data_IF_113031784765
#
_entry.id   IF_113031784765
#
_cell.length_a   1.000
_cell.length_b   1.000
_cell.length_c   1.000
_cell.angle_alpha   90.00
_cell.angle_beta   90.00
_cell.angle_gamma   90.00
#
_symmetry.space_group_name_H-M   'P 1'
#
loop_
_entity.id
_entity.type
_entity.pdbx_description
1 polymer ?
#
# COMPACT_ATOMS: atom_id res chain seq x y z
N UNK A 1 -37.47 11.60 37.73
CA UNK A 1 -39.15 11.67 37.34
C UNK A 1 -39.19 10.88 36.35
N UNK A 2 -40.33 9.88 36.24
CA UNK A 2 -40.49 9.04 35.35
C UNK A 2 -40.77 9.62 34.03
N UNK A 3 -40.49 9.64 32.75
CA UNK A 3 -41.73 9.82 31.98
C UNK A 3 -42.57 8.76 31.70
N UNK A 4 -44.03 9.88 31.16
CA UNK A 4 -45.34 9.39 30.65
C UNK A 4 -45.03 8.61 29.29
N UNK A 5 -45.77 7.86 28.92
CA UNK A 5 -45.86 7.48 27.15
C UNK A 5 -47.14 7.34 26.63
N UNK A 6 -48.03 8.46 27.39
CA UNK A 6 -49.18 8.87 26.88
C UNK A 6 -48.76 9.71 25.64
N UNK A 7 -48.52 9.06 24.29
CA UNK A 7 -48.56 9.47 23.04
C UNK A 7 -49.94 8.87 22.62
N UNK A 8 -50.60 10.72 22.13
CA UNK A 8 -51.53 10.43 21.73
C UNK A 8 -51.74 10.29 20.20
N UNK A 9 -52.79 9.31 19.83
CA UNK A 9 -53.18 8.74 18.49
C UNK A 9 -52.56 9.59 17.34
N UNK A 10 -51.27 9.78 16.93
CA UNK A 10 -51.08 10.19 15.77
C UNK A 10 -51.72 10.22 14.54
N UNK A 11 -52.00 11.50 14.06
CA UNK A 11 -52.76 11.35 12.69
C UNK A 11 -52.42 10.39 11.71
N UNK A 12 -53.58 10.00 10.84
CA UNK A 12 -53.16 8.69 9.65
C UNK A 12 -52.57 8.97 8.79
N UNK A 13 -52.65 10.60 8.33
CA UNK A 13 -51.98 10.58 6.98
C UNK A 13 -51.31 11.96 7.83
N UNK A 14 -49.57 12.04 7.83
CA UNK A 14 -48.56 12.53 8.06
C UNK A 14 -47.89 12.64 6.77
N UNK A 15 -47.08 14.07 6.48
CA UNK A 15 -45.85 14.39 5.93
C UNK A 15 -44.38 13.57 6.14
N UNK A 16 -43.72 12.58 5.68
CA UNK A 16 -42.56 11.89 6.01
C UNK A 16 -41.59 12.18 5.05
N UNK A 17 -40.84 13.31 5.50
CA UNK A 17 -39.60 13.42 4.57
C UNK A 17 -38.41 12.54 5.68
N UNK A 18 -37.42 11.58 4.68
CA UNK A 18 -35.94 10.97 5.09
C UNK A 18 -34.97 12.41 5.45
N UNK A 19 -35.63 12.88 5.00
CA UNK A 19 -34.15 14.67 5.08
C UNK A 19 -34.64 14.89 6.19
N UNK A 20 -35.95 15.36 6.59
CA UNK A 20 -36.31 15.79 8.06
C UNK A 20 -35.57 14.83 9.29
N UNK A 21 -35.68 13.59 8.88
CA UNK A 21 -35.54 12.36 10.06
C UNK A 21 -33.94 12.04 10.30
N UNK A 22 -33.29 12.23 9.32
CA UNK A 22 -32.14 12.04 9.84
C UNK A 22 -30.78 13.33 10.15
N UNK A 23 -30.15 12.80 10.96
CA UNK A 23 -29.86 13.94 12.05
C UNK A 23 -28.72 15.35 11.11
N UNK A 24 -28.63 16.03 10.89
CA UNK A 24 -27.54 17.17 10.48
C UNK A 24 -26.25 16.85 10.71
N UNK A 25 -26.16 16.47 11.82
CA UNK A 25 -24.63 15.96 12.03
C UNK A 25 -24.28 14.51 11.82
N UNK A 26 -25.43 13.58 11.52
CA UNK A 26 -25.17 12.31 10.72
C UNK A 26 -23.70 12.17 9.87
N UNK A 27 -22.65 11.15 10.28
CA UNK A 27 -21.56 10.83 9.44
C UNK A 27 -22.10 11.26 7.89
N UNK A 28 -22.68 9.97 7.24
CA UNK A 28 -23.38 9.75 5.62
C UNK A 28 -23.58 11.49 5.52
N UNK A 29 -24.86 12.13 5.90
CA UNK A 29 -24.83 13.91 5.84
C UNK A 29 -23.19 14.63 5.59
N UNK A 30 -22.14 14.35 6.12
CA UNK A 30 -20.81 14.94 5.80
C UNK A 30 -20.02 14.66 4.44
N UNK A 31 -20.41 12.70 4.75
CA UNK A 31 -19.75 12.31 3.57
C UNK A 31 -20.58 12.62 1.79
N UNK A 32 -21.82 12.79 2.35
CA UNK A 32 -22.45 12.61 0.81
C UNK A 32 -22.02 14.81 0.40
N UNK A 33 -22.13 15.27 1.20
CA UNK A 33 -21.73 16.44 0.63
C UNK A 33 -20.53 16.82 -0.62
N UNK A 34 -19.57 15.82 -0.38
CA UNK A 34 -18.26 15.43 -1.17
C UNK A 34 -18.60 14.03 -2.07
N UNK A 35 -18.99 13.22 -1.64
CA UNK A 35 -19.31 12.66 -2.69
C UNK A 35 -20.09 12.81 -3.97
N UNK A 36 -19.12 12.66 -5.20
CA UNK A 36 -19.99 13.08 -6.34
C UNK A 36 -19.88 12.00 -7.20
N UNK A 37 -20.69 11.31 -7.94
CA UNK A 37 -21.04 9.75 -8.78
C UNK A 37 -21.52 10.06 -9.91
N UNK A 38 -21.65 11.62 -10.05
CA UNK A 38 -22.38 11.91 -11.39
C UNK A 38 -21.51 11.19 -12.88
N UNK A 39 -20.37 11.09 -13.20
CA UNK A 39 -19.99 10.75 -13.85
C UNK A 39 -20.05 9.61 -13.89
N UNK A 40 -19.89 8.79 -12.67
CA UNK A 40 -19.70 7.35 -12.46
C UNK A 40 -20.71 6.40 -13.85
N UNK A 41 -22.33 7.11 -14.03
CA UNK A 41 -22.75 6.74 -14.72
C UNK A 41 -22.23 6.60 -16.48
N UNK A 42 -21.38 7.56 -17.05
CA UNK A 42 -21.25 8.03 -17.81
C UNK A 42 -19.79 6.67 -18.20
N UNK A 43 -18.82 6.91 -16.97
CA UNK A 43 -17.71 6.34 -17.10
C UNK A 43 -18.57 4.46 -17.50
N UNK A 44 -19.29 4.15 -16.94
CA UNK A 44 -19.67 2.47 -16.98
C UNK A 44 -20.40 2.44 -17.81
N UNK A 45 -21.30 3.06 -18.88
CA UNK A 45 -22.20 3.05 -20.13
C UNK A 45 -21.78 2.23 -21.22
N UNK A 46 -20.15 2.42 -21.74
CA UNK A 46 -19.80 1.15 -22.78
C UNK A 46 -19.79 -0.39 -21.93
N UNK A 47 -20.28 -0.21 -20.70
CA UNK A 47 -20.24 -2.06 -20.13
C UNK A 47 -21.83 -2.02 -20.04
N UNK A 48 -22.69 -1.51 -20.27
CA UNK A 48 -23.87 -2.12 -20.30
C UNK A 48 -24.63 -2.05 -22.10
N UNK A 49 -25.68 -3.41 -21.71
CA UNK A 49 -26.18 -3.50 -22.91
C UNK A 49 -27.42 -2.35 -22.91
N UNK A 50 -27.88 -1.78 -24.20
CA UNK A 50 -28.76 -0.88 -24.78
C UNK A 50 -30.00 -1.74 -24.48
N UNK A 51 -30.27 -3.07 -24.39
CA UNK A 51 -30.93 -4.27 -24.68
C UNK A 51 -31.42 -4.71 -23.62
N UNK A 52 -33.05 -5.34 -22.60
CA UNK A 52 -33.03 -6.26 -22.11
C UNK A 52 -33.77 -5.42 -20.93
N UNK A 53 -33.73 -6.42 -19.81
CA UNK A 53 -34.40 -5.38 -18.42
C UNK A 53 -33.44 -5.16 -17.71
N UNK A 54 -33.90 -3.75 -17.45
CA UNK A 54 -32.96 -2.42 -16.64
C UNK A 54 -31.85 -3.24 -15.63
N UNK A 55 -30.82 -2.79 -15.65
CA UNK A 55 -30.15 -3.56 -14.00
C UNK A 55 -30.42 -2.37 -13.21
N UNK A 56 -29.88 -3.15 -11.86
CA UNK A 56 -29.60 -2.14 -10.65
C UNK A 56 -28.75 -1.11 -10.75
N UNK A 57 -29.02 0.50 -10.40
CA UNK A 57 -28.60 1.64 -11.28
C UNK A 57 -26.87 1.13 -10.02
N UNK A 58 -26.22 1.78 -11.01
CA UNK A 58 -24.48 1.81 -10.68
C UNK A 58 -24.32 2.61 -9.17
N UNK A 59 -24.62 3.97 -9.41
CA UNK A 59 -24.47 4.28 -8.17
C UNK A 59 -25.09 4.10 -7.19
N UNK A 60 -26.46 3.54 -7.11
CA UNK A 60 -27.01 2.96 -6.02
C UNK A 60 -26.10 1.78 -5.41
N UNK A 61 -25.41 0.80 -6.07
CA UNK A 61 -24.68 0.33 -5.07
C UNK A 61 -23.45 0.53 -5.16
N UNK A 62 -22.61 1.74 -5.74
CA UNK A 62 -21.43 2.00 -4.87
C UNK A 62 -21.72 2.63 -3.54
N UNK A 63 -23.03 3.36 -3.59
CA UNK A 63 -23.13 4.10 -2.57
C UNK A 63 -23.78 3.07 -1.14
N UNK A 64 -24.35 1.95 -1.28
CA UNK A 64 -24.40 1.22 -0.47
C UNK A 64 -23.08 0.45 -0.07
N UNK A 65 -22.28 0.24 -0.87
CA UNK A 65 -20.97 -0.53 -0.48
C UNK A 65 -19.87 0.39 0.03
N UNK A 66 -20.26 1.92 -0.31
CA UNK A 66 -19.18 2.65 0.96
C UNK A 66 -20.08 2.30 1.80
N UNK A 67 -21.35 2.86 2.11
CA UNK A 67 -22.05 2.14 3.77
C UNK A 67 -21.49 1.07 4.20
N UNK A 68 -21.52 -0.11 3.58
CA UNK A 68 -20.70 -1.58 4.36
C UNK A 68 -19.23 -1.06 4.68
N UNK A 69 -18.04 0.01 3.58
CA UNK A 69 -16.94 0.16 4.03
C UNK A 69 -16.94 1.18 5.30
N UNK A 70 -17.53 2.29 4.96
CA UNK A 70 -17.31 3.42 5.93
C UNK A 70 -17.57 2.94 7.39
N UNK A 71 -18.64 1.95 7.63
CA UNK A 71 -19.51 1.29 9.35
C UNK A 71 -18.77 -0.10 9.48
N UNK A 72 -18.24 -0.51 8.45
CA UNK A 72 -17.57 -1.99 9.18
C UNK A 72 -18.43 -3.14 8.74
N UNK A 73 -19.62 -2.66 7.91
CA UNK A 73 -20.38 -4.14 7.52
C UNK A 73 -19.89 -4.52 6.50
N UNK A 74 -19.50 -5.86 6.35
CA UNK A 74 -18.68 -6.46 5.40
C UNK A 74 -19.37 -7.40 4.54
N UNK A 75 -20.38 -8.10 5.47
CA UNK A 75 -20.97 -9.29 4.80
C UNK A 75 -22.05 -8.34 3.80
N UNK A 76 -22.02 -8.48 2.43
CA UNK A 76 -23.23 -7.55 1.66
C UNK A 76 -24.63 -8.41 1.22
N UNK A 77 -25.30 -9.10 2.41
CA UNK A 77 -26.36 -9.60 2.95
C UNK A 77 -26.67 -8.95 3.63
N UNK A 78 -26.05 -8.79 4.73
CA UNK A 78 -26.20 -7.99 6.11
C UNK A 78 -26.29 -6.18 5.81
N UNK A 79 -25.65 -6.33 4.73
CA UNK A 79 -25.44 -4.58 4.02
C UNK A 79 -26.78 -4.45 3.93
N UNK A 80 -27.65 -5.35 2.36
CA UNK A 80 -29.11 -5.06 1.81
C UNK A 80 -29.91 -5.29 3.22
N UNK A 81 -30.06 -5.88 4.17
CA UNK A 81 -30.54 -5.93 5.51
C UNK A 81 -30.70 -4.87 6.14
N UNK A 82 -29.74 -4.50 6.25
CA UNK A 82 -29.60 -2.73 7.17
C UNK A 82 -30.32 -1.87 6.54
N UNK A 83 -29.52 -1.76 5.07
CA UNK A 83 -29.98 -0.49 4.14
C UNK A 83 -31.77 -0.64 4.21
N UNK A 84 -32.55 -1.58 4.10
CA UNK A 84 -34.01 -2.45 4.29
C UNK A 84 -34.69 -1.04 5.60
N UNK A 85 -33.47 -1.86 6.33
CA UNK A 85 -34.50 -1.19 7.82
C UNK A 85 -34.15 0.30 8.61
N UNK A 86 -32.76 1.04 8.27
CA UNK A 86 -31.77 1.85 8.48
C UNK A 86 -32.22 3.32 7.44
N UNK A 87 -33.47 4.25 8.46
CA UNK A 87 -33.57 5.41 7.59
C UNK A 87 -32.60 6.37 6.73
N UNK A 88 -31.29 6.13 7.57
CA UNK A 88 -30.02 7.11 6.95
C UNK A 88 -29.37 6.61 5.97
N UNK A 89 -29.67 5.12 6.35
CA UNK A 89 -29.32 4.81 4.87
C UNK A 89 -29.71 4.43 3.38
N UNK A 90 -31.18 4.23 4.09
CA UNK A 90 -31.92 4.66 2.75
C UNK A 90 -31.90 6.15 2.39
N UNK A 91 -31.50 7.08 2.89
CA UNK A 91 -31.58 8.34 2.90
C UNK A 91 -29.98 8.84 1.47
N UNK A 92 -29.28 8.12 2.39
CA UNK A 92 -27.97 7.96 1.51
C UNK A 92 -27.54 7.40 0.01
N UNK A 93 -28.64 6.31 -0.10
CA UNK A 93 -29.04 5.34 -0.83
C UNK A 93 -29.40 5.95 -2.10
N UNK A 94 -30.19 7.24 -1.77
CA UNK A 94 -31.44 8.10 -2.37
C UNK A 94 -33.14 7.25 -2.57
N UNK A 95 -33.15 6.08 -1.58
CA UNK A 95 -34.16 5.35 -1.51
C UNK A 95 -35.03 5.83 -0.91
N UNK A 96 -36.82 6.01 -1.18
CA UNK A 96 -37.47 6.23 -0.73
C UNK A 96 -38.17 4.76 0.70
N UNK A 97 -38.95 5.21 1.20
CA UNK A 97 -39.32 3.96 2.35
C UNK A 97 -39.78 2.84 1.15
N UNK A 98 -40.43 2.90 -0.05
CA UNK A 98 -41.30 1.76 -0.51
C UNK A 98 -40.04 1.45 -2.03
N UNK A 99 -39.14 2.09 -2.14
CA UNK A 99 -38.22 1.48 -2.96
C UNK A 99 -37.98 0.38 -2.49
N UNK A 100 -38.04 -0.77 -3.65
CA UNK A 100 -36.91 -2.12 -3.34
C UNK A 100 -35.27 -2.06 -3.10
N UNK A 101 -34.84 -2.50 -1.99
CA UNK A 101 -33.16 -2.46 -1.94
C UNK A 101 -33.09 -3.87 -2.32
N UNK A 102 -31.62 -4.03 -3.71
CA UNK A 102 -31.22 -4.58 -4.30
C UNK A 102 -31.09 -5.87 -3.81
N UNK A 103 -30.76 -7.05 -4.03
CA UNK A 103 -30.46 -8.40 -3.49
C UNK A 103 -28.95 -8.12 -3.44
N UNK A 104 -28.47 -9.10 -2.52
CA UNK A 104 -26.57 -9.65 -2.31
C UNK A 104 -26.21 -9.97 -3.39
N UNK A 105 -26.83 -11.04 -4.34
CA UNK A 105 -26.57 -11.78 -5.60
C UNK A 105 -26.03 -10.36 -6.89
N UNK A 106 -27.10 -9.43 -6.61
CA UNK A 106 -26.52 -8.64 -7.60
C UNK A 106 -24.69 -7.75 -7.48
N UNK A 107 -24.31 -7.91 -5.81
CA UNK A 107 -22.81 -7.53 -5.98
C UNK A 107 -22.10 -7.90 -6.65
N UNK A 108 -22.44 -9.45 -6.61
CA UNK A 108 -21.30 -10.01 -6.90
C UNK A 108 -21.07 -10.45 -8.32
N UNK A 109 -22.39 -10.22 -9.17
CA UNK A 109 -22.82 -10.15 -10.67
C UNK A 109 -22.01 -9.29 -11.22
N UNK A 110 -22.38 -7.79 -10.56
CA UNK A 110 -21.64 -6.43 -11.19
C UNK A 110 -19.77 -6.28 -10.83
N UNK A 111 -19.65 -7.10 -9.72
CA UNK A 111 -18.35 -6.95 -9.68
C UNK A 111 -17.20 -7.67 -10.04
N UNK A 112 -18.00 -9.46 -10.57
CA UNK A 112 -16.87 -10.16 -11.62
C UNK A 112 -17.17 -9.60 -12.94
N UNK A 113 -18.53 -8.39 -13.23
CA UNK A 113 -18.54 -8.64 -14.66
C UNK A 113 -17.79 -6.59 -14.39
N UNK A 114 -18.77 -6.29 -15.18
CA UNK A 114 -18.68 -4.80 -15.71
C UNK A 114 -18.16 -3.65 -14.65
N UNK A 115 -18.11 -3.63 -13.19
CA UNK A 115 -17.19 -2.98 -12.09
C UNK A 115 -15.76 -3.54 -12.56
N UNK A 116 -15.37 -4.08 -12.61
CA UNK A 116 -14.00 -4.63 -13.01
C UNK A 116 -13.49 -4.66 -14.01
N UNK A 117 -14.06 -4.82 -14.97
CA UNK A 117 -13.96 -4.29 -16.90
C UNK A 117 -13.89 -2.77 -16.68
N UNK A 118 -14.77 -2.02 -16.03
CA UNK A 118 -14.43 -1.14 -16.03
C UNK A 118 -13.40 -0.13 -15.03
N UNK A 119 -13.01 -0.96 -14.48
CA UNK A 119 -12.26 -0.88 -13.08
C UNK A 119 -12.99 0.54 -11.86
N UNK A 120 -14.22 0.09 -11.93
CA UNK A 120 -15.15 1.69 -11.67
C UNK A 120 -14.53 1.66 -10.10
N UNK A 121 -14.40 1.04 -9.15
CA UNK A 121 -13.73 1.17 -7.68
C UNK A 121 -12.34 1.94 -7.33
N UNK A 122 -11.40 2.04 -8.50
CA UNK A 122 -10.27 2.49 -9.06
C UNK A 122 -11.03 4.22 -9.50
N UNK A 123 -12.06 4.37 -10.16
CA UNK A 123 -12.38 5.39 -10.78
C UNK A 123 -12.94 6.02 -9.63
N UNK A 124 -14.19 5.36 -8.51
CA UNK A 124 -14.55 5.87 -7.61
C UNK A 124 -13.41 7.07 -6.82
N UNK A 125 -12.22 5.76 -6.35
CA UNK A 125 -11.25 6.32 -5.63
C UNK A 125 -11.03 7.74 -5.63
N UNK A 126 -10.52 7.74 -7.24
CA UNK A 126 -9.74 8.52 -7.76
C UNK A 126 -10.28 9.88 -7.98
N UNK A 127 -11.86 9.94 -8.20
CA UNK A 127 -12.82 10.76 -7.64
C UNK A 127 -12.80 11.49 -6.51
N UNK A 128 -12.98 10.92 -5.44
CA UNK A 128 -12.59 11.16 -3.98
C UNK A 128 -11.37 11.21 -3.62
N UNK A 129 -10.15 10.82 -4.25
CA UNK A 129 -8.97 11.59 -4.16
C UNK A 129 -8.85 13.13 -4.39
N UNK A 130 -9.41 13.24 -5.72
CA UNK A 130 -9.52 14.60 -6.39
C UNK A 130 -10.20 15.90 -5.72
N UNK A 131 -11.41 15.35 -4.78
CA UNK A 131 -12.06 16.19 -4.13
C UNK A 131 -11.33 16.28 -3.19
N UNK A 132 -10.32 15.45 -2.49
CA UNK A 132 -9.72 15.83 -1.19
C UNK A 132 -8.30 16.69 -1.69
N UNK A 133 -7.66 16.27 -2.86
CA UNK A 133 -6.90 17.43 -3.63
C UNK A 133 -7.52 18.94 -3.93
N UNK A 134 -8.35 19.16 -4.16
CA UNK A 134 -9.22 20.30 -4.35
C UNK A 134 -9.41 21.21 -3.19
N UNK A 135 -9.94 20.26 -2.23
CA UNK A 135 -10.18 20.85 -0.70
C UNK A 135 -8.81 21.31 0.04
N UNK A 136 -7.76 20.49 -0.47
CA UNK A 136 -6.35 20.98 0.33
C UNK A 136 -6.04 20.63 1.28
N UNK A 137 -6.38 18.89 1.09
CA UNK A 137 -5.88 17.84 2.55
C UNK A 137 -4.92 17.24 1.80
N UNK A 138 -4.27 17.08 0.28
CA UNK A 138 -2.86 16.67 0.02
C UNK A 138 -2.25 17.78 -0.50
N UNK A 139 -1.10 18.08 0.12
CA UNK A 139 -0.27 19.08 0.44
C UNK A 139 0.64 18.74 -0.40
N UNK A 140 1.25 17.28 -0.75
CA UNK A 140 2.39 16.90 -1.73
C UNK A 140 3.76 17.01 -0.87
N UNK A 141 4.11 17.55 -0.29
CA UNK A 141 5.13 17.75 0.71
C UNK A 141 5.66 16.63 1.09
N UNK A 142 5.03 15.47 1.28
CA UNK A 142 5.47 14.15 2.17
C UNK A 142 4.64 13.03 1.97
N UNK A 143 4.68 11.91 1.57
CA UNK A 143 4.49 10.98 1.88
C UNK A 143 4.63 9.84 2.43
N UNK A 144 3.79 9.00 3.12
CA UNK A 144 4.56 7.99 3.83
C UNK A 144 3.70 6.56 3.09
N UNK A 145 4.98 5.66 2.89
CA UNK A 145 4.83 4.38 2.60
C UNK A 145 4.50 3.13 3.47
N UNK A 146 3.89 2.56 3.96
CA UNK A 146 3.38 0.96 4.74
C UNK A 146 2.67 0.44 4.25
N UNK A 147 3.05 -1.12 3.95
CA UNK A 147 2.41 -2.31 3.97
C UNK A 147 1.61 -2.95 5.31
N UNK A 148 0.81 -3.21 5.01
CA UNK A 148 -0.22 -4.50 6.00
C UNK A 148 -0.70 -5.40 5.62
N UNK A 149 -0.42 -6.42 6.43
CA UNK A 149 -0.75 -8.17 5.79
C UNK A 149 -2.42 -7.92 6.10
N UNK A 150 -3.19 -8.80 5.27
CA UNK A 150 -4.91 -8.86 5.29
C UNK A 150 -4.52 -9.99 5.27
N UNK A 151 -5.72 -10.85 5.99
CA UNK A 151 -5.89 -12.27 5.81
C UNK A 151 -7.26 -12.11 4.29
N UNK A 152 -6.75 -13.36 3.80
CA UNK A 152 -6.99 -13.60 2.78
C UNK A 152 -8.35 -14.66 2.80
N UNK A 153 -9.26 -14.92 1.79
CA UNK A 153 -10.75 -15.98 2.01
C UNK A 153 -9.70 -17.37 1.42
N UNK A 154 -9.00 -17.54 2.56
CA UNK A 154 -8.64 -18.83 2.27
C UNK A 154 -8.73 -19.75 3.60
N UNK A 155 -8.75 -21.31 3.28
CA UNK A 155 -8.97 -22.32 4.17
C UNK A 155 -6.96 -22.39 4.20
N UNK A 156 -6.68 -22.62 6.00
CA UNK A 156 -5.55 -23.08 6.19
C UNK A 156 -5.32 -24.61 6.08
N UNK A 157 -6.04 -25.31 5.72
CA UNK A 157 -5.88 -26.71 5.96
C UNK A 157 -6.14 -27.19 4.17
N UNK A 158 -6.67 -26.75 3.45
CA UNK A 158 -6.74 -26.90 2.20
C UNK A 158 -5.83 -26.19 1.33
N UNK A 159 -4.61 -26.57 1.41
CA UNK A 159 -3.94 -26.08 0.41
C UNK A 159 -2.60 -27.41 -0.29
N UNK A 160 -1.86 -27.15 -1.75
CA UNK A 160 -0.97 -28.11 -2.39
C UNK A 160 -0.02 -27.77 -1.38
N UNK A 161 1.05 -28.71 -1.68
CA UNK A 161 2.35 -28.44 -1.07
C UNK A 161 3.66 -28.98 -2.47
N UNK A 162 4.74 -28.61 -2.75
CA UNK A 162 5.74 -28.92 -3.60
C UNK A 162 6.21 -30.19 -4.08
N UNK A 163 5.97 -31.08 -2.64
CA UNK A 163 6.26 -32.65 -2.84
C UNK A 163 5.23 -33.45 -3.32
N UNK A 164 3.62 -32.80 -3.59
CA UNK A 164 2.66 -33.76 -4.21
C UNK A 164 2.77 -33.59 -5.85
N UNK A 165 2.58 -34.80 -6.50
CA UNK A 165 2.01 -35.13 -7.54
C UNK A 165 1.49 -33.71 -7.96
N UNK A 166 1.40 -33.15 -8.85
CA UNK A 166 0.34 -31.80 -9.55
C UNK A 166 -0.58 -32.23 -9.66
N UNK A 167 -1.55 -32.98 -8.78
CA UNK A 167 -3.07 -32.82 -9.30
C UNK A 167 -3.69 -31.93 -8.64
N UNK A 168 -2.94 -30.67 -8.52
CA UNK A 168 -4.05 -29.01 -7.91
C UNK A 168 -4.90 -28.74 -9.27
N UNK A 169 -5.95 -28.43 -8.89
CA UNK A 169 -7.63 -28.00 -9.68
C UNK A 169 -6.36 -26.69 -11.18
N UNK A 170 -7.36 -26.52 -12.06
CA UNK A 170 -7.19 -25.90 -13.34
C UNK A 170 -6.77 -24.43 -12.96
N UNK A 171 -7.40 -23.88 -11.59
CA UNK A 171 -6.79 -22.61 -11.20
C UNK A 171 -5.38 -22.82 -10.44
N UNK A 172 -4.81 -23.75 -10.16
CA UNK A 172 -3.78 -23.93 -9.79
C UNK A 172 -1.97 -23.96 -10.36
N UNK A 173 -2.77 -24.66 -11.66
CA UNK A 173 -1.96 -24.92 -12.81
C UNK A 173 -1.72 -23.70 -13.26
N UNK A 174 -2.91 -22.50 -14.20
CA UNK A 174 -3.09 -21.73 -14.62
C UNK A 174 -2.25 -20.72 -13.94
N UNK A 175 -2.41 -20.26 -12.49
CA UNK A 175 -1.55 -19.76 -11.49
C UNK A 175 -0.13 -19.70 -11.46
N UNK A 176 0.40 -21.14 -11.61
CA UNK A 176 2.09 -21.61 -11.67
C UNK A 176 2.50 -21.27 -13.08
N UNK A 177 1.59 -21.68 -14.00
CA UNK A 177 2.32 -21.47 -15.74
C UNK A 177 2.63 -19.81 -15.46
N UNK A 178 1.44 -18.97 -15.22
CA UNK A 178 1.54 -17.62 -15.41
C UNK A 178 2.80 -17.20 -14.13
N UNK A 179 3.27 -17.55 -13.41
CA UNK A 179 4.15 -17.53 -12.20
C UNK A 179 5.50 -17.82 -13.25
N UNK A 180 5.80 -18.54 -14.13
CA UNK A 180 7.02 -19.44 -15.00
C UNK A 180 7.12 -18.38 -16.20
N UNK A 181 6.29 -18.20 -16.66
CA UNK A 181 6.05 -16.58 -18.08
C UNK A 181 6.58 -15.61 -17.85
N UNK A 182 6.01 -14.70 -16.49
CA UNK A 182 6.68 -14.20 -15.56
C UNK A 182 8.08 -13.72 -15.05
N UNK A 183 8.92 -13.30 -16.41
CA UNK A 183 10.43 -13.33 -16.02
C UNK A 183 10.70 -12.28 -15.39
N UNK A 184 9.64 -11.20 -14.97
CA UNK A 184 10.30 -9.38 -14.58
C UNK A 184 10.16 -10.21 -13.31
N UNK A 185 9.47 -10.83 -12.18
CA UNK A 185 9.64 -10.76 -10.67
C UNK A 185 10.36 -11.61 -10.60
N UNK A 186 11.35 -12.09 -10.15
CA UNK A 186 12.34 -13.03 -9.23
C UNK A 186 11.89 -13.66 -7.84
N UNK A 187 10.56 -13.83 -7.46
CA UNK A 187 9.90 -14.62 -6.66
C UNK A 187 9.84 -15.77 -6.72
N UNK A 188 10.67 -16.43 -5.61
CA UNK A 188 10.45 -18.02 -5.78
C UNK A 188 9.13 -18.55 -5.63
N UNK A 189 8.62 -19.05 -6.56
CA UNK A 189 7.44 -20.81 -6.52
C UNK A 189 7.49 -20.13 -4.44
N UNK A 190 5.87 -20.35 -4.50
CA UNK A 190 5.31 -20.70 -2.78
C UNK A 190 5.06 -21.73 -2.51
N UNK A 191 5.79 -22.27 -1.73
CA UNK A 191 5.84 -24.28 -1.15
C UNK A 191 4.74 -24.14 -0.70
N UNK A 192 3.63 -23.57 -0.28
CA UNK A 192 2.27 -23.85 -0.21
C UNK A 192 1.69 -22.93 -0.98
N UNK A 193 0.54 -23.18 -1.92
CA UNK A 193 -0.25 -22.71 -2.71
C UNK A 193 -2.02 -23.38 -1.83
N UNK A 194 -3.03 -22.34 -1.86
CA UNK A 194 -4.59 -22.72 -1.64
C UNK A 194 -4.95 -22.97 -2.87
N UNK A 195 -5.96 -23.67 -2.31
CA UNK A 195 -6.58 -24.41 -3.87
C UNK A 195 -7.85 -23.33 -3.89
N UNK A 196 -8.19 -22.30 -2.93
CA UNK A 196 -9.55 -21.88 -3.02
C UNK A 196 -9.16 -20.34 -3.12
N UNK A 197 -7.72 -19.87 -3.04
CA UNK A 197 -7.36 -18.43 -3.36
C UNK A 197 -5.38 -18.97 -3.77
N UNK A 198 -5.39 -19.43 -5.15
CA UNK A 198 -3.89 -19.48 -5.55
C UNK A 198 -3.36 -18.36 -5.17
N UNK A 199 -3.22 -17.44 -5.96
CA UNK A 199 -2.60 -16.00 -5.25
C UNK A 199 -2.35 -15.21 -3.95
N UNK A 200 -2.92 -16.39 -3.21
CA UNK A 200 -2.53 -15.61 -1.49
C UNK A 200 -1.48 -16.02 -1.42
N UNK A 201 -0.66 -15.45 -0.41
CA UNK A 201 0.93 -16.59 0.20
C UNK A 201 0.66 -16.46 1.52
N UNK A 202 1.32 -17.81 1.61
CA UNK A 202 1.64 -18.35 3.04
C UNK A 202 2.55 -17.18 3.98
N UNK A 203 2.17 -16.51 4.73
CA UNK A 203 2.76 -15.93 5.50
C UNK A 203 2.64 -16.02 6.72
N UNK A 204 2.98 -15.42 7.99
CA UNK A 204 2.91 -15.47 9.88
C UNK A 204 3.27 -14.02 10.35
N UNK A 205 2.24 -13.74 11.06
CA UNK A 205 2.51 -12.68 11.95
C UNK A 205 3.83 -12.98 12.86
N UNK A 206 4.43 -12.30 12.93
CA UNK A 206 5.73 -12.40 14.26
C UNK A 206 4.81 -13.54 15.65
N UNK A 207 5.33 -14.48 15.91
CA UNK A 207 4.68 -15.22 16.94
C UNK A 207 3.22 -15.38 16.89
N UNK A 208 2.54 -15.59 15.70
CA UNK A 208 1.53 -16.37 15.89
C UNK A 208 1.47 -17.18 14.39
N UNK A 209 0.32 -17.54 14.13
CA UNK A 209 -0.50 -18.99 13.08
C UNK A 209 0.06 -18.23 11.80
N UNK A 210 0.81 -19.29 10.88
CA UNK A 210 0.64 -19.10 9.67
C UNK A 210 -0.99 -19.15 9.07
N UNK A 211 -1.03 -17.84 7.93
CA UNK A 211 -2.46 -17.93 7.27
C UNK A 211 -1.68 -17.35 5.85
N UNK A 212 -2.94 -17.55 5.04
CA UNK A 212 -2.97 -16.84 3.61
C UNK A 212 -3.12 -15.54 4.01
N UNK A 213 -2.34 -14.70 2.60
CA UNK A 213 -2.66 -12.92 3.09
C UNK A 213 -2.17 -12.58 1.73
N UNK A 214 -2.82 -11.08 1.26
CA UNK A 214 -2.30 -9.92 0.79
C UNK A 214 -1.79 -9.02 1.21
N UNK A 215 -0.48 -8.55 1.03
CA UNK A 215 -0.49 -7.20 1.58
C UNK A 215 -0.95 -5.90 0.56
N UNK A 216 -1.56 -4.64 1.69
CA UNK A 216 -2.27 -4.01 1.06
C UNK A 216 -1.25 -2.67 1.13
N UNK A 217 -0.76 -2.16 0.60
CA UNK A 217 0.43 -1.23 0.01
C UNK A 217 -0.07 0.05 0.11
N UNK A 218 -0.28 1.02 1.17
CA UNK A 218 -0.85 2.51 0.83
C UNK A 218 0.35 3.54 0.89
N UNK A 219 0.12 4.54 -0.09
CA UNK A 219 0.80 5.72 -0.01
C UNK A 219 -0.34 6.69 0.61
N UNK A 220 0.35 7.49 1.39
CA UNK A 220 -0.33 8.47 2.51
C UNK A 220 0.06 9.66 2.32
N UNK A 221 -0.70 10.73 2.16
CA UNK A 221 -0.09 12.29 2.69
C UNK A 221 0.26 12.65 4.02
N UNK A 222 1.18 12.79 4.67
CA UNK A 222 1.17 13.01 5.83
C UNK A 222 0.88 14.27 6.90
N UNK A 223 0.07 15.25 5.94
CA UNK A 223 -0.38 16.16 6.23
C UNK A 223 -2.24 16.02 6.92
N UNK A 224 -2.95 15.57 6.38
CA UNK A 224 -4.15 14.77 6.57
C UNK A 224 -4.31 13.87 6.77
N UNK A 225 -3.54 12.78 6.32
CA UNK A 225 -3.88 11.23 6.34
C UNK A 225 -4.80 10.84 5.27
N UNK A 226 -4.90 11.68 4.11
CA UNK A 226 -5.30 10.78 2.91
C UNK A 226 -4.41 9.78 2.29
N UNK A 227 -5.10 8.92 2.02
CA UNK A 227 -4.74 7.57 0.98
C UNK A 227 -4.90 8.45 -0.14
N UNK A 228 -3.34 8.45 -0.80
CA UNK A 228 -3.26 8.81 -1.92
C UNK A 228 -3.22 7.89 -3.36
N UNK A 229 -2.78 6.80 -2.91
CA UNK A 229 -3.17 5.45 -3.88
C UNK A 229 -2.94 4.30 -2.94
N UNK A 230 -3.16 3.30 -3.77
CA UNK A 230 -3.55 1.64 -2.93
C UNK A 230 -2.86 0.69 -3.62
N UNK A 231 -2.20 -0.39 -3.57
CA UNK A 231 -1.69 -1.28 -4.35
C UNK A 231 -1.91 -3.17 -3.26
N UNK A 232 -2.64 -3.67 -4.08
CA UNK A 232 -2.60 -4.70 -3.78
C UNK A 232 -1.44 -5.98 -3.95
N UNK A 233 -0.68 -6.98 -3.13
CA UNK A 233 -0.10 -7.06 -3.52
C UNK A 233 0.33 -9.10 -2.76
N UNK A 234 0.40 -9.77 -3.41
CA UNK A 234 0.60 -11.07 -2.75
C UNK A 234 1.59 -11.01 -1.41
N UNK A 235 1.31 -11.27 -0.19
CA UNK A 235 2.29 -10.96 1.00
C UNK A 235 3.86 -11.36 0.61
N UNK A 236 4.21 -10.44 0.49
CA UNK A 236 6.07 -10.80 -0.17
C UNK A 236 6.72 -9.13 -0.14
N UNK A 237 7.43 -8.91 0.54
CA UNK A 237 8.52 -8.13 0.81
C UNK A 237 8.94 -7.07 -0.54
N UNK A 238 9.27 -7.66 -1.26
CA UNK A 238 10.06 -7.27 -2.59
C UNK A 238 8.84 -6.77 -3.66
N UNK A 239 7.42 -7.03 -3.75
CA UNK A 239 6.40 -6.95 -4.39
C UNK A 239 6.24 -5.40 -3.49
N UNK A 240 6.16 -5.31 -1.91
CA UNK A 240 5.78 -4.08 -1.75
C UNK A 240 6.38 -2.90 -1.87
N UNK A 241 8.04 -3.12 -2.10
CA UNK A 241 8.62 -2.25 -2.60
C UNK A 241 8.40 -1.32 -3.74
N UNK A 242 8.32 -2.24 -4.58
CA UNK A 242 7.59 -2.15 -6.47
C UNK A 242 6.30 -1.64 -6.35
N UNK A 243 5.61 -2.01 -6.02
CA UNK A 243 4.09 -1.43 -5.70
C UNK A 243 4.38 0.23 -5.54
N UNK A 244 5.26 0.74 -4.18
CA UNK A 244 5.66 1.81 -4.05
C UNK A 244 6.22 2.76 -5.21
N UNK A 245 6.77 2.16 -6.51
CA UNK A 245 7.07 3.14 -7.67
C UNK A 245 6.03 3.33 -8.63
N UNK A 246 5.06 2.00 -8.67
CA UNK A 246 3.68 2.07 -9.40
C UNK A 246 2.65 3.10 -8.87
N UNK A 247 2.42 3.04 -7.58
CA UNK A 247 2.16 4.47 -6.98
C UNK A 247 2.39 5.68 -6.93
N UNK A 248 3.79 5.53 -6.80
CA UNK A 248 4.18 6.86 -7.00
C UNK A 248 4.20 7.41 -8.48
N UNK A 249 4.10 6.91 -9.34
CA UNK A 249 4.40 6.93 -10.83
C UNK A 249 2.79 7.09 -11.43
N UNK A 250 1.74 6.23 -10.92
CA UNK A 250 0.15 7.12 -11.17
C UNK A 250 -0.17 8.44 -10.25
N UNK A 251 0.34 8.86 -9.05
CA UNK A 251 0.25 9.86 -8.61
C UNK A 251 0.78 10.90 -9.24
N UNK A 252 2.13 10.61 -10.32
CA UNK A 252 2.54 11.85 -10.89
C UNK A 252 1.57 11.63 -12.38
N UNK A 253 1.32 10.51 -13.01
CA UNK A 253 0.83 10.23 -14.42
C UNK A 253 -0.96 10.99 -14.42
N UNK A 254 -1.59 10.88 -12.90
CA UNK A 254 -2.85 11.34 -12.69
C UNK A 254 -3.34 12.70 -12.29
N UNK A 255 -2.73 13.09 -11.27
CA UNK A 255 -2.73 14.13 -10.62
C UNK A 255 -1.82 15.01 -10.44
N UNK A 256 -0.53 15.10 -11.55
CA UNK A 256 0.67 15.77 -11.23
C UNK A 256 1.25 16.35 -10.29
N UNK A 257 0.92 15.40 -9.23
CA UNK A 257 1.44 15.69 -7.73
C UNK A 257 2.89 15.08 -7.77
N UNK A 258 4.22 15.40 -7.56
CA UNK A 258 5.48 15.01 -7.39
C UNK A 258 5.71 14.97 -5.87
N UNK A 259 6.17 13.58 -5.40
CA UNK A 259 6.51 12.80 -4.31
C UNK A 259 8.11 14.11 -4.04
N UNK A 260 8.03 14.89 -3.05
CA UNK A 260 9.34 15.70 -2.62
C UNK A 260 10.15 14.87 -1.31
N UNK A 261 9.53 13.99 -1.07
CA UNK A 261 10.13 12.92 0.36
C UNK A 261 8.99 12.07 0.70
N UNK A 262 10.10 10.72 0.95
CA UNK A 262 8.83 9.66 0.39
C UNK A 262 9.83 9.19 2.36
N UNK A 263 8.72 8.83 3.17
CA UNK A 263 8.69 8.62 4.71
C UNK A 263 8.49 6.55 4.54
N UNK A 264 9.36 5.61 4.77
CA UNK A 264 9.13 4.30 5.22
C UNK A 264 9.76 3.81 5.92
N UNK A 265 9.94 2.11 6.35
CA UNK A 265 10.47 1.46 7.00
C UNK A 265 11.32 0.77 6.56
N UNK A 266 12.43 0.04 7.24
CA UNK A 266 14.01 -0.53 6.97
C UNK A 266 14.12 -1.56 5.56
N UNK A 267 12.39 -1.50 5.26
CA UNK A 267 12.64 -2.75 3.35
C UNK A 267 12.69 -1.98 2.69
N UNK A 268 12.38 -0.36 2.79
CA UNK A 268 12.22 1.21 1.58
C UNK A 268 13.64 1.66 1.55
N UNK A 269 14.45 0.87 2.63
CA UNK A 269 15.94 1.54 2.81
C UNK A 269 17.00 1.19 2.02
N UNK A 270 16.93 -0.18 0.81
CA UNK A 270 17.28 -1.23 -0.10
C UNK A 270 18.22 0.06 -0.86
N UNK A 271 19.46 -0.03 -1.34
CA UNK A 271 20.21 0.23 -2.39
C UNK A 271 19.54 0.69 -3.45
N UNK A 272 19.00 0.15 -4.35
CA UNK A 272 18.70 0.16 -5.73
C UNK A 272 16.90 1.10 -5.58
N UNK A 273 16.70 0.52 -4.53
CA UNK A 273 15.39 1.84 -4.15
C UNK A 273 15.83 3.28 -3.90
N UNK A 274 16.95 3.18 -2.81
CA UNK A 274 17.23 4.13 -2.75
C UNK A 274 17.98 5.14 -4.25
N UNK A 275 18.53 4.83 -5.06
CA UNK A 275 19.03 4.68 -5.95
C UNK A 275 17.85 5.87 -7.08
N UNK A 276 16.87 4.48 -7.36
CA UNK A 276 15.51 5.27 -7.83
C UNK A 276 15.00 6.56 -7.55
N UNK A 277 14.65 6.59 -5.91
CA UNK A 277 14.61 7.50 -5.32
C UNK A 277 15.20 9.06 -5.71
N UNK A 278 16.41 8.76 -5.27
CA UNK A 278 17.12 10.22 -5.31
C UNK A 278 18.07 10.37 -6.97
N UNK A 279 18.37 9.70 -7.57
CA UNK A 279 18.64 9.57 -8.89
C UNK A 279 17.83 9.63 -9.65
N UNK A 280 16.71 8.95 -9.99
CA UNK A 280 15.53 9.15 -10.65
C UNK A 280 14.58 9.83 -11.01
N UNK A 281 13.70 9.94 -9.59
CA UNK A 281 13.08 10.86 -9.22
C UNK A 281 12.98 12.03 -8.46
N UNK A 282 14.21 12.42 -7.81
CA UNK A 282 14.73 13.85 -6.90
C UNK A 282 13.80 13.29 -5.75
N UNK A 283 13.34 12.43 -5.20
CA UNK A 283 12.70 12.11 -3.71
C UNK A 283 13.97 12.56 -2.64
N UNK A 284 13.41 13.20 -1.50
CA UNK A 284 13.95 12.84 -0.44
C UNK A 284 13.53 11.60 0.35
N UNK A 285 14.64 10.87 0.75
CA UNK A 285 14.56 9.36 1.33
C UNK A 285 14.90 9.73 2.94
N UNK A 286 13.49 9.79 3.88
CA UNK A 286 13.35 9.68 5.11
C UNK A 286 12.61 7.90 5.58
N UNK A 287 14.12 7.44 5.28
CA UNK A 287 13.42 5.88 5.07
C UNK A 287 15.04 5.55 6.03
N UNK A 288 15.30 4.58 6.51
CA UNK A 288 16.07 3.84 7.83
C UNK A 288 16.84 3.14 6.37
N UNK A 289 18.31 3.19 6.23
CA UNK A 289 18.97 2.52 5.94
C UNK A 289 18.91 0.62 5.84
N UNK A 290 19.19 0.09 4.78
CA UNK A 290 19.82 -1.57 5.49
C UNK A 290 21.34 -1.58 5.24
N UNK A 291 21.83 -1.67 6.34
CA UNK A 291 22.88 -2.10 6.45
C UNK A 291 23.57 -3.51 6.67
N UNK A 292 23.67 -4.25 5.79
CA UNK A 292 24.46 -5.46 5.82
C UNK A 292 25.89 -5.69 6.20
N UNK A 293 26.75 -4.34 6.56
CA UNK A 293 28.20 -4.21 6.07
C UNK A 293 28.79 -4.04 7.68
N UNK A 294 28.14 -3.12 8.94
CA UNK A 294 28.48 -3.70 10.08
C UNK A 294 28.77 -4.84 10.80
N UNK A 295 30.19 -4.87 11.35
CA UNK A 295 30.34 -6.32 12.24
C UNK A 295 30.64 -6.20 13.45
N UNK A 296 29.97 -6.71 14.59
CA UNK A 296 29.90 -6.96 15.69
C UNK A 296 31.03 -7.69 16.47
N UNK A 297 31.61 -8.28 15.95
CA UNK A 297 32.78 -9.24 15.90
C UNK A 297 34.03 -8.29 16.52
N UNK A 298 34.05 -7.09 16.40
CA UNK A 298 35.70 -5.95 17.10
C UNK A 298 36.51 -6.64 15.55
N UNK A 299 35.61 -7.26 14.22
CA UNK A 299 36.71 -6.44 13.17
C UNK A 299 36.05 -5.33 12.24
N UNK A 300 36.82 -4.64 11.18
CA UNK A 300 36.52 -3.37 10.46
C UNK A 300 34.99 -3.81 9.51
N UNK A 301 34.80 -2.71 9.90
CA UNK A 301 32.86 -2.93 9.40
C UNK A 301 33.82 -2.18 7.89
N UNK A 302 32.37 -1.76 7.07
CA UNK A 302 32.53 -0.99 5.62
C UNK A 302 32.99 0.42 5.76
N UNK A 303 32.02 0.80 7.16
CA UNK A 303 32.39 2.29 7.71
C UNK A 303 33.73 2.40 8.11
N UNK A 304 34.67 1.98 8.47
CA UNK A 304 36.10 2.10 8.64
C UNK A 304 37.03 2.07 7.54
N UNK A 305 36.56 2.21 6.19
CA UNK A 305 37.43 2.43 5.25
C UNK A 305 36.74 3.87 4.31
N UNK A 306 37.59 4.96 4.08
CA UNK A 306 37.12 5.97 3.92
C UNK A 306 37.14 5.60 1.92
N UNK A 307 36.18 6.45 1.59
CA UNK A 307 36.01 6.22 0.04
C UNK A 307 36.09 7.37 -0.77
N UNK A 308 37.29 7.30 -1.76
CA UNK A 308 37.49 8.84 -2.15
C UNK A 308 36.88 8.76 -4.01
N UNK A 309 35.88 9.69 -3.95
CA UNK A 309 34.77 9.22 -4.78
C UNK A 309 35.67 10.02 -6.05
N UNK A 310 36.45 11.23 -6.47
CA UNK A 310 37.37 11.23 -7.14
C UNK A 310 38.44 9.98 -8.00
N UNK A 311 38.85 9.77 -6.97
CA UNK A 311 39.96 8.71 -7.30
C UNK A 311 39.94 7.29 -7.19
N UNK A 312 38.29 7.38 -7.33
CA UNK A 312 37.33 5.91 -7.07
C UNK A 312 38.40 4.93 -6.16
N UNK A 313 38.57 5.17 -4.89
CA UNK A 313 39.62 3.74 -4.10
C UNK A 313 38.97 3.96 -2.93
N UNK A 314 38.78 2.89 -1.99
CA UNK A 314 38.97 3.15 -0.49
C UNK A 314 40.41 3.19 0.46
N UNK A 315 40.19 3.96 1.15
CA UNK A 315 41.40 4.55 2.07
C UNK A 315 41.32 3.23 3.18
N UNK A 316 42.11 2.49 3.55
CA UNK A 316 41.96 1.52 5.21
C UNK A 316 42.47 2.62 6.04
N UNK A 317 41.87 1.44 7.21
CA UNK A 317 42.85 2.24 8.75
C UNK A 317 44.57 2.39 8.73
N UNK A 318 44.66 1.73 7.80
CA UNK A 318 46.37 1.84 7.68
C UNK A 318 46.44 2.47 6.31
N UNK A 319 45.81 3.55 5.89
CA UNK A 319 46.96 4.24 4.79
C UNK A 319 46.83 3.66 3.65
N UNK A 320 46.41 2.27 3.32
CA UNK A 320 46.33 1.76 2.59
C UNK A 320 45.81 1.57 1.52
N UNK A 321 45.61 1.90 0.00
CA UNK A 321 44.36 1.89 -0.95
C UNK A 321 44.03 0.76 -1.51
N UNK A 322 42.70 0.52 -1.45
CA UNK A 322 42.09 -0.45 -2.03
C UNK A 322 41.49 0.14 -3.30
N UNK A 323 42.01 -0.45 -4.75
CA UNK A 323 41.53 -0.18 -6.21
C UNK A 323 40.59 -0.96 -6.37
N UNK A 324 39.72 -0.32 -7.43
CA UNK A 324 38.65 -1.32 -8.27
C UNK A 324 39.08 -2.19 -8.45
N UNK A 325 38.83 -3.77 -8.17
CA UNK A 325 39.05 -4.64 -8.51
C UNK A 325 38.60 -5.53 -10.13
N UNK A 326 39.40 -5.54 -11.08
CA UNK A 326 38.61 -6.06 -12.36
C UNK A 326 39.56 -7.07 -12.89
N UNK A 327 38.60 -8.24 -12.79
CA UNK A 327 39.17 -9.34 -13.14
C UNK A 327 39.51 -9.57 -14.56
N UNK A 328 40.67 -9.62 -15.50
CA UNK A 328 40.84 -9.68 -16.52
C UNK A 328 40.25 -10.60 -17.37
N UNK A 329 39.07 -10.51 -18.37
CA UNK A 329 38.65 -11.19 -19.06
C UNK A 329 39.30 -11.20 -20.83
N UNK A 330 38.90 -12.07 -21.51
CA UNK A 330 39.42 -12.08 -22.99
C UNK A 330 38.26 -10.71 -23.72
N UNK A 331 36.70 -10.75 -22.96
CA UNK A 331 35.76 -9.89 -23.63
C UNK A 331 35.97 -8.62 -22.03
N UNK A 332 36.20 -7.56 -22.87
CA UNK A 332 35.84 -5.96 -21.11
C UNK A 332 34.79 -6.50 -20.88
N UNK A 333 34.28 -6.40 -19.40
CA UNK A 333 33.26 -6.36 -18.09
C UNK A 333 33.17 -5.14 -18.03
N UNK A 334 31.94 -4.65 -17.72
CA UNK A 334 31.86 -3.46 -16.41
C UNK A 334 32.28 -3.72 -15.11
N UNK A 335 32.59 -4.56 -15.09
CA UNK A 335 33.18 -5.16 -13.61
C UNK A 335 32.05 -4.90 -12.50
N UNK A 336 30.89 -4.86 -12.94
CA UNK A 336 29.43 -4.45 -11.96
C UNK A 336 29.02 -5.86 -11.91
N UNK A 337 28.75 -6.49 -10.57
CA UNK A 337 28.53 -7.74 -10.26
C UNK A 337 26.52 -7.78 -10.41
N UNK A 338 26.19 -9.17 -10.53
CA UNK A 338 25.37 -9.24 -11.05
C UNK A 338 23.81 -8.45 -9.68
N UNK A 339 24.53 -8.77 -8.26
CA UNK A 339 24.19 -7.49 -7.09
C UNK A 339 24.62 -6.13 -7.26
N UNK A 340 24.84 -5.65 -8.41
CA UNK A 340 24.81 -4.18 -8.81
C UNK A 340 26.17 -3.76 -7.97
N UNK A 341 27.31 -4.51 -7.24
CA UNK A 341 27.89 -3.99 -7.08
C UNK A 341 29.64 -3.84 -7.45
N UNK A 342 30.50 -3.30 -6.91
CA UNK A 342 31.54 -2.93 -7.21
C UNK A 342 32.80 -3.27 -6.45
N UNK A 343 34.03 -4.30 -6.71
CA UNK A 343 34.73 -4.87 -5.79
C UNK A 343 36.14 -4.19 -5.73
N UNK A 344 36.53 -3.87 -4.34
CA UNK A 344 37.52 -2.79 -4.14
C UNK A 344 38.32 -4.07 -3.53
N UNK A 345 39.59 -3.78 -3.78
CA UNK A 345 40.67 -4.63 -3.33
C UNK A 345 42.40 -4.10 -2.89
N UNK A 346 42.41 -4.37 -1.57
CA UNK A 346 43.72 -3.79 -1.14
C UNK A 346 44.93 -4.97 -1.76
N UNK A 347 46.36 -4.52 -1.99
CA UNK A 347 47.51 -5.30 -2.42
C UNK A 347 47.60 -6.18 -1.28
N UNK A 348 47.99 -7.57 -1.92
CA UNK A 348 48.45 -8.54 -0.62
C UNK A 348 49.63 -8.31 -0.39
N UNK A 349 50.71 -7.44 -0.55
CA UNK A 349 51.74 -6.97 0.29
C UNK A 349 51.64 -6.32 1.70
N UNK A 350 50.49 -4.88 0.60
CA UNK A 350 50.16 -3.97 2.18
C UNK A 350 49.56 -4.86 3.17
N UNK A 351 48.59 -6.12 2.91
CA UNK A 351 48.35 -6.27 4.02
C UNK A 351 48.83 -7.94 4.83
N UNK A 352 50.29 -8.31 4.30
CA UNK A 352 50.94 -8.99 4.62
C UNK A 352 51.46 -8.45 5.64
N UNK A 353 52.19 -7.52 6.27
CA UNK A 353 53.10 -6.74 6.67
C UNK A 353 52.08 -5.48 7.72
N UNK A 354 51.00 -5.86 7.83
CA UNK A 354 49.67 -4.86 8.32
C UNK A 354 49.67 -5.11 9.85
N UNK A 355 50.22 -4.60 10.69
CA UNK A 355 49.63 -4.76 12.18
C UNK A 355 48.13 -4.72 11.88
N UNK A 356 47.10 -4.03 11.83
CA UNK A 356 45.79 -4.41 11.92
C UNK A 356 45.23 -5.94 11.09
N UNK A 357 46.12 -6.57 10.67
CA UNK A 357 45.60 -8.03 9.82
C UNK A 357 44.23 -8.62 10.80
N UNK A 358 44.74 -9.08 11.63
CA UNK A 358 44.02 -9.68 12.61
C UNK A 358 42.52 -9.08 12.70
N UNK A 359 42.31 -7.78 12.93
CA UNK A 359 41.21 -7.14 13.29
C UNK A 359 40.59 -6.80 11.23
N UNK A 360 41.48 -6.97 10.54
CA UNK A 360 41.21 -6.64 9.10
C UNK A 360 40.47 -7.41 8.15
N UNK A 361 41.82 -8.59 8.21
CA UNK A 361 41.06 -9.58 7.10
C UNK A 361 42.47 -11.12 7.55
N UNK A 362 42.13 -11.64 8.71
CA UNK A 362 42.71 -12.23 9.16
C UNK A 362 42.68 -13.64 8.72
N UNK A 363 41.62 -14.50 7.87
CA UNK A 363 41.84 -15.84 6.90
C UNK A 363 41.62 -15.29 5.35
N UNK A 364 42.16 -13.86 5.14
CA UNK A 364 42.18 -13.87 3.97
C UNK A 364 43.95 -13.40 3.74
N UNK A 365 44.21 -12.93 2.55
CA UNK A 365 45.37 -12.53 1.76
C UNK A 365 45.52 -10.74 1.42
N UNK A 366 44.21 -10.50 1.35
CA UNK A 366 43.88 -9.19 1.01
C UNK A 366 42.56 -8.62 1.90
N UNK A 367 42.29 -7.55 2.47
CA UNK A 367 40.69 -6.99 2.54
C UNK A 367 40.09 -6.68 1.41
N UNK A 368 39.02 -7.26 1.23
CA UNK A 368 38.14 -6.51 0.13
C UNK A 368 36.94 -6.04 0.81
N UNK A 369 36.50 -4.89 -0.48
CA UNK A 369 35.29 -4.25 -0.02
C UNK A 369 34.52 -4.23 -0.79
N UNK A 370 33.13 -4.52 -0.82
CA UNK A 370 31.85 -4.20 -1.55
C UNK A 370 31.36 -2.82 -1.79
N UNK A 371 31.34 -2.15 -2.59
CA UNK A 371 30.26 -0.92 -2.70
C UNK A 371 29.26 -0.88 -3.88
N UNK A 372 28.11 -0.32 -3.58
CA UNK A 372 26.87 -0.82 -3.98
C UNK A 372 27.03 0.51 -5.27
N UNK A 373 26.65 0.00 -6.39
CA UNK A 373 26.63 1.24 -7.32
C UNK A 373 25.78 2.63 -7.02
N UNK A 374 24.89 2.22 -6.13
CA UNK A 374 23.96 3.16 -5.94
C UNK A 374 24.42 4.01 -4.24
N UNK A 375 25.36 3.43 -3.91
CA UNK A 375 25.94 4.25 -3.01
C UNK A 375 25.92 5.62 -2.35
N UNK A 376 26.25 6.51 -3.50
CA UNK A 376 26.24 7.77 -3.32
C UNK A 376 24.18 8.66 -2.41
N UNK A 377 23.19 7.49 -3.10
CA UNK A 377 21.95 7.88 -2.77
C UNK A 377 21.91 7.58 -0.98
N UNK A 378 22.75 6.26 -1.15
CA UNK A 378 22.45 5.46 0.19
C UNK A 378 23.55 6.74 1.05
N UNK A 379 24.19 7.33 0.74
CA UNK A 379 25.44 8.53 1.71
C UNK A 379 23.88 9.65 2.22
N UNK A 380 23.55 9.94 0.70
CA UNK A 380 21.99 11.01 1.06
C UNK A 380 21.33 11.10 2.02
N UNK A 381 20.83 9.60 2.19
CA UNK A 381 20.09 8.79 3.13
C UNK A 381 20.86 9.15 4.27
N UNK A 382 21.92 8.71 4.78
CA UNK A 382 22.45 8.79 5.71
C UNK A 382 22.76 10.09 6.19
N UNK A 383 22.80 11.83 5.21
CA UNK A 383 22.79 12.83 5.42
C UNK A 383 21.13 13.21 6.23
N UNK A 384 20.21 12.70 5.60
CA UNK A 384 18.97 12.80 5.46
C UNK A 384 18.90 12.63 6.88
N UNK A 385 18.73 11.30 7.37
CA UNK A 385 18.87 10.92 8.78
C UNK A 385 19.22 11.60 10.25
N UNK A 386 20.11 11.98 9.67
CA UNK A 386 20.98 13.32 10.93
C UNK A 386 20.15 14.45 10.98
N UNK A 387 19.26 14.93 10.18
CA UNK A 387 18.47 16.29 10.44
C UNK A 387 17.17 15.95 11.34
N UNK A 388 16.78 17.12 11.86
CA UNK A 388 15.90 17.77 12.44
C UNK A 388 14.41 17.15 11.89
N UNK A 389 14.18 17.40 10.43
CA UNK A 389 13.47 16.86 9.64
C UNK A 389 13.21 15.35 9.59
N UNK A 390 13.94 14.49 9.70
CA UNK A 390 14.38 12.89 10.16
C UNK A 390 13.50 12.36 11.20
N UNK A 391 13.23 13.24 12.48
CA UNK A 391 13.31 12.70 13.48
C UNK A 391 11.53 13.64 13.22
N UNK A 392 10.90 14.26 13.03
CA UNK A 392 9.81 15.38 13.09
C UNK A 392 9.06 13.61 11.91
N UNK A 393 9.14 13.71 10.94
CA UNK A 393 9.18 12.02 9.73
C UNK A 393 8.66 10.85 10.57
N UNK A 394 9.49 10.48 11.14
CA UNK A 394 9.56 9.09 12.11
C UNK A 394 7.84 9.60 12.97
N UNK A 395 7.46 10.54 13.70
CA UNK A 395 6.80 10.67 14.09
C UNK A 395 5.41 11.17 13.60
N UNK A 396 5.49 11.33 12.05
CA UNK A 396 4.06 10.74 11.39
C UNK A 396 3.85 9.73 10.41
N UNK A 397 5.11 8.88 10.53
CA UNK A 397 4.95 7.54 10.53
C UNK A 397 3.51 6.54 11.32
N UNK A 398 3.92 7.40 12.58
CA UNK A 398 3.01 6.86 13.83
C UNK A 398 1.35 6.82 12.87
N UNK A 399 0.92 7.92 12.52
CA UNK A 399 0.15 8.27 12.26
C UNK A 399 -0.48 7.27 11.18
N UNK A 400 0.68 6.50 9.77
CA UNK A 400 -0.04 6.15 8.91
C UNK A 400 -0.73 4.00 9.48
N UNK A 401 0.57 4.00 10.70
CA UNK A 401 0.07 2.88 11.50
C UNK A 401 -1.51 2.56 12.13
N UNK A 402 -1.79 4.03 12.71
CA UNK A 402 -2.74 4.31 13.56
C UNK A 402 -3.72 4.14 12.76
N UNK A 403 -3.39 4.54 11.04
CA UNK A 403 -4.69 4.70 10.10
C UNK A 403 -5.08 2.74 9.79
N UNK A 404 -3.99 2.19 9.93
CA UNK A 404 -3.74 0.76 9.20
C UNK A 404 -4.91 -0.15 10.95
N UNK A 405 -4.46 0.86 12.11
CA UNK A 405 -5.70 -0.11 13.04
C UNK A 405 -6.56 0.45 12.87
N UNK A 406 -7.25 1.60 12.21
CA UNK A 406 -8.37 2.01 12.42
C UNK A 406 -9.08 1.28 10.55
N UNK A 407 -8.49 0.87 9.95
CA UNK A 407 -9.09 0.29 8.77
C UNK A 407 -9.47 -0.94 9.52
N UNK A 408 -8.98 -1.78 10.04
CA UNK A 408 -8.61 -3.05 11.18
C UNK A 408 -9.63 -2.96 11.72
N UNK A 409 -10.04 -2.36 12.52
CA UNK A 409 -10.67 -2.39 13.78
C UNK A 409 -12.16 -1.97 13.82
N UNK A 410 -12.18 -0.41 12.81
CA UNK A 410 -13.36 -0.02 12.79
C UNK A 410 -13.78 -0.27 11.57
N UNK A 411 -13.26 -0.03 10.17
CA UNK A 411 -13.81 -0.65 9.13
C UNK A 411 -13.61 -1.81 8.52
N UNK A 412 -13.20 -2.60 9.94
CA UNK A 412 -13.45 -4.47 9.42
C UNK A 412 -12.98 -4.81 8.56
N UNK A 413 -11.79 -4.69 8.24
CA UNK A 413 -10.77 -4.53 7.00
C UNK A 413 -9.37 -5.73 7.41
N UNK A 414 -9.76 -6.87 8.09
CA UNK A 414 -8.80 -7.62 9.03
C UNK A 414 -8.16 -8.84 8.10
N UNK A 415 -10.03 -9.53 7.66
CA UNK A 415 -9.86 -10.10 6.75
C UNK A 415 -10.58 -9.62 5.45
N UNK A 416 -10.27 -10.21 4.24
CA UNK A 416 -10.44 -10.03 3.00
C UNK A 416 -12.01 -11.10 2.73
N UNK A 417 -12.86 -10.94 1.94
CA UNK A 417 -14.09 -11.40 1.57
C UNK A 417 -14.27 -11.86 0.28
N UNK A 418 -13.58 -11.38 -0.79
CA UNK A 418 -13.33 -11.46 -2.21
C UNK A 418 -11.72 -12.48 -2.32
N UNK A 419 -11.72 -12.82 -3.57
CA UNK A 419 -10.82 -14.17 -3.50
C UNK A 419 -9.87 -13.64 -5.05
N UNK A 420 -8.11 -14.28 -5.33
CA UNK A 420 -7.64 -13.66 -6.02
C UNK A 420 -6.95 -11.76 -5.89
N UNK A 421 -6.20 -11.54 -6.13
CA UNK A 421 -5.39 -10.43 -6.61
C UNK A 421 -6.15 -9.33 -6.88
N UNK A 422 -7.84 -9.16 -7.89
CA UNK A 422 -8.00 -8.32 -8.41
C UNK A 422 -9.34 -8.20 -7.03
N UNK A 423 -9.51 -9.06 -6.66
CA UNK A 423 -10.91 -8.89 -5.38
C UNK A 423 -9.38 -7.88 -3.88
N UNK A 424 -9.01 -8.44 -3.87
CA UNK A 424 -7.86 -7.91 -3.03
C UNK A 424 -7.98 -6.41 -3.20
N UNK A 425 -7.39 -6.09 -4.82
CA UNK A 425 -7.64 -4.83 -4.76
C UNK A 425 -8.94 -3.90 -4.71
N UNK A 426 -10.08 -4.17 -5.18
CA UNK A 426 -11.18 -3.82 -5.40
C UNK A 426 -11.66 -3.51 -3.25
N UNK A 427 -11.19 -4.23 -2.27
CA UNK A 427 -11.55 -4.46 -1.10
C UNK A 427 -10.63 -3.17 -0.92
N UNK A 428 -9.30 -2.82 -1.61
CA UNK A 428 -8.36 -2.29 -0.43
C UNK A 428 -8.33 -0.67 -1.35
N UNK A 429 -9.26 -0.38 -2.44
CA UNK A 429 -9.49 0.65 -2.74
C UNK A 429 -11.29 1.07 -2.41
N UNK A 430 -11.87 0.39 -2.22
CA UNK A 430 -13.20 0.77 -1.27
C UNK A 430 -12.64 0.83 0.07
N UNK A 431 -11.91 0.61 0.99
CA UNK A 431 -11.30 0.98 2.12
C UNK A 431 -11.01 2.30 2.27
N UNK A 432 -10.02 2.50 1.15
CA UNK A 432 -9.28 3.83 0.83
C UNK A 432 -10.15 4.77 0.68
N UNK A 433 -11.24 4.61 -0.30
CA UNK A 433 -12.04 5.17 -0.49
C UNK A 433 -13.19 5.72 0.39
N UNK A 434 -13.39 4.81 1.88
CA UNK A 434 -14.17 5.25 2.95
C UNK A 434 -13.11 6.52 3.94
N UNK A 435 -11.94 5.79 4.12
CA UNK A 435 -10.92 6.42 4.98
C UNK A 435 -11.01 7.76 4.68
N UNK A 436 -10.75 7.95 3.51
CA UNK A 436 -10.82 9.30 2.46
C UNK A 436 -11.92 10.20 3.01
N UNK A 437 -12.97 9.50 2.71
CA UNK A 437 -14.57 10.02 2.86
C UNK A 437 -14.87 10.65 4.84
N UNK A 438 -13.84 9.56 5.24
CA UNK A 438 -13.83 9.79 6.88
C UNK A 438 -13.54 11.29 6.98
N UNK A 439 -12.67 11.04 6.55
CA UNK A 439 -11.12 11.90 6.38
C UNK A 439 -12.17 13.37 6.41
N UNK A 440 -12.06 13.34 5.54
CA UNK A 440 -13.25 14.26 4.55
C UNK A 440 -14.02 15.48 5.97
N UNK A 441 -15.02 14.69 5.96
CA UNK A 441 -16.10 14.48 7.16
C UNK A 441 -15.45 15.20 8.31
N UNK A 442 -14.80 14.32 8.87
CA UNK A 442 -13.98 15.10 10.14
C UNK A 442 -13.64 16.41 9.83
N UNK A 443 -12.27 16.48 8.80
CA UNK A 443 -12.16 17.85 8.76
C UNK A 443 -12.65 19.47 8.18
N UNK A 444 -13.73 19.04 7.27
CA UNK A 444 -15.19 19.60 6.59
C UNK A 444 -16.15 19.92 7.22
N UNK A 445 -16.07 19.08 8.65
CA UNK A 445 -17.43 19.09 9.45
C UNK A 445 -17.43 20.20 10.29
N UNK A 446 -15.94 20.40 10.57
CA UNK A 446 -15.72 21.36 11.81
C UNK A 446 -15.27 22.62 11.40
N UNK A 447 -15.70 23.11 10.18
CA UNK A 447 -14.69 24.57 9.80
C UNK A 447 -13.37 24.12 8.79
N UNK A 448 -12.57 24.99 8.47
CA UNK A 448 -11.68 24.46 7.29
C UNK A 448 -10.14 24.28 8.73
N UNK A 449 -9.86 23.65 8.62
CA UNK A 449 -8.52 22.78 8.79
C UNK A 449 -7.70 24.03 8.76
N UNK A 450 -7.05 24.52 10.10
CA UNK A 450 -6.32 25.06 10.11
C UNK A 450 -4.72 24.78 9.59
N UNK A 451 -4.46 25.26 8.72
CA UNK A 451 -3.03 24.15 8.35
C UNK A 451 -1.90 25.36 9.36
N UNK A 452 -1.67 24.06 10.66
CA UNK A 452 -0.08 24.31 10.93
C UNK A 452 0.98 25.01 10.37
N UNK A 453 1.19 26.36 9.71
CA UNK A 453 2.77 26.82 8.92
C UNK A 453 2.33 27.79 8.27
N UNK A 454 1.01 28.53 8.63
CA UNK A 454 1.02 29.87 7.51
C UNK A 454 0.71 30.95 8.21
N UNK A 455 1.43 31.24 9.48
CA UNK A 455 1.82 32.57 9.86
C UNK A 455 3.14 32.64 10.49
#
# INVERSE_FOLDING_TARGET
MMGSSDTPQKPFFYAFNLDDVVPQDHLLRHIDRFLDLSDLRQHLEPYYSHTGRPSVDPELMIRMLLIGYCLGIRSERRLCEEVKLNLAYRWFCRLSIEDKVPDHSTFSKNRHGRFREAEAFRFVFEQVLERCINAGLVSGEGFAVDASVVKADASRQRHHEDDDDWGGGPAIREYLEGLEEDDTVAVAPPKKVSHSDPQARWTAAPGGPAFYAYSTNYLVDTGAGIVVDVEATPAHRTLEVQSTRTMIERLEDRFAIKTKKLIGDTAYGTAEFLGWMVNDKAIEPHVPIWEKGERTDGTFSRSDFDFDEEADHYTCPNDKRLVRYRRKFKQPRSGITKANTINYRSSRHDCAACPMKQRCCAKTPYRKVTRSVYESARDVAREVAKTPAYRRTRRQRKQVEMLFGHMKRILKVDRLRLRGLSGAQDEFLLTATAQNLRRMAKYLGTGPPVVPGMA
#
